data_IF_984845866173
#
_entry.id   IF_984845866173
#
_cell.length_a   1.000
_cell.length_b   1.000
_cell.length_c   1.000
_cell.angle_alpha   90.00
_cell.angle_beta   90.00
_cell.angle_gamma   90.00
#
_symmetry.space_group_name_H-M   'P 1'
#
loop_
_entity.id
_entity.type
_entity.pdbx_description
1 polymer ?
#
# COMPACT_ATOMS: atom_id res chain seq x y z
N UNK A 1 -71.14 -7.77 -21.63
CA UNK A 1 -70.08 -7.41 -21.69
C UNK A 1 -69.62 -5.73 -21.92
N UNK A 2 -68.43 -5.69 -21.22
CA UNK A 2 -67.90 -4.19 -21.93
C UNK A 2 -67.09 -4.24 -23.13
N UNK A 3 -67.26 -3.43 -24.13
CA UNK A 3 -66.58 -3.44 -25.59
C UNK A 3 -65.10 -2.89 -24.87
N UNK A 4 -64.41 -3.57 -25.90
CA UNK A 4 -62.74 -3.67 -25.44
C UNK A 4 -62.57 -2.37 -26.23
N UNK A 5 -62.20 -1.43 -26.11
CA UNK A 5 -61.32 -0.14 -26.93
C UNK A 5 -59.93 -0.42 -27.34
N UNK A 6 -60.01 -0.33 -28.87
CA UNK A 6 -58.80 -0.53 -29.08
C UNK A 6 -57.89 0.58 -29.56
N UNK A 7 -56.76 0.38 -29.05
CA UNK A 7 -55.80 1.44 -28.69
C UNK A 7 -54.56 1.11 -29.84
N UNK A 8 -53.72 2.15 -30.09
CA UNK A 8 -52.99 2.31 -31.28
C UNK A 8 -51.77 1.67 -30.52
N UNK A 9 -51.47 0.80 -31.30
CA UNK A 9 -49.95 0.06 -30.99
C UNK A 9 -49.15 0.64 -30.96
N UNK A 10 -48.12 0.65 -29.74
CA UNK A 10 -47.07 1.18 -29.26
C UNK A 10 -45.87 0.46 -29.75
N UNK A 11 -45.70 0.92 -31.32
CA UNK A 11 -44.27 0.01 -31.66
C UNK A 11 -43.18 -0.17 -31.10
N UNK A 12 -42.61 0.77 -30.14
CA UNK A 12 -41.31 0.36 -29.45
C UNK A 12 -41.51 0.11 -28.26
N UNK A 13 -42.80 0.18 -27.78
CA UNK A 13 -43.27 -0.42 -26.20
C UNK A 13 -41.99 -1.92 -25.36
N UNK A 14 -41.85 -1.53 -24.32
CA UNK A 14 -41.18 -2.54 -24.02
C UNK A 14 -41.80 -4.16 -23.95
N UNK A 15 -40.84 -4.71 -23.32
CA UNK A 15 -41.32 -6.75 -24.10
C UNK A 15 -42.44 -6.86 -22.83
N UNK A 16 -42.71 -6.78 -21.94
CA UNK A 16 -43.90 -6.79 -20.78
C UNK A 16 -44.69 -5.77 -21.44
N UNK A 17 -44.97 -4.84 -21.60
CA UNK A 17 -46.21 -3.96 -22.13
C UNK A 17 -46.71 -4.96 -23.29
N UNK A 18 -45.88 -5.47 -24.00
CA UNK A 18 -46.40 -6.72 -25.31
C UNK A 18 -46.57 -7.51 -25.32
N UNK A 19 -45.89 -8.03 -24.22
CA UNK A 19 -46.65 -9.33 -23.58
C UNK A 19 -47.51 -9.27 -22.80
N UNK A 20 -47.56 -8.42 -22.60
CA UNK A 20 -49.21 -8.13 -21.32
C UNK A 20 -50.32 -7.92 -22.37
N UNK A 21 -50.14 -7.38 -23.81
CA UNK A 21 -51.04 -6.38 -24.94
C UNK A 21 -51.53 -5.27 -24.38
N UNK A 22 -51.28 -4.70 -23.76
CA UNK A 22 -51.27 -3.46 -23.17
C UNK A 22 -50.21 -2.03 -23.77
N UNK A 23 -50.95 -1.03 -23.41
CA UNK A 23 -50.28 0.29 -24.30
C UNK A 23 -49.25 0.58 -23.36
N UNK A 24 -47.69 0.78 -24.02
CA UNK A 24 -46.66 1.18 -23.13
C UNK A 24 -46.43 2.65 -23.39
N UNK A 25 -46.06 3.65 -21.98
CA UNK A 25 -45.70 5.05 -22.12
C UNK A 25 -44.39 5.48 -22.72
N UNK A 26 -43.65 3.88 -23.18
CA UNK A 26 -42.19 4.00 -23.44
C UNK A 26 -41.17 4.82 -22.55
N UNK A 27 -41.59 5.34 -21.67
CA UNK A 27 -40.24 6.09 -20.59
C UNK A 27 -39.46 5.38 -20.26
N UNK A 28 -38.39 5.55 -19.76
CA UNK A 28 -36.93 5.62 -19.50
C UNK A 28 -36.71 5.71 -18.36
N UNK A 29 -35.90 4.95 -17.38
CA UNK A 29 -35.39 3.39 -17.85
C UNK A 29 -36.23 2.54 -17.24
N UNK A 30 -37.67 2.97 -17.01
CA UNK A 30 -38.43 2.08 -17.03
C UNK A 30 -40.02 2.77 -16.99
N UNK A 31 -40.68 1.87 -17.86
CA UNK A 31 -41.93 2.25 -18.12
C UNK A 31 -42.76 2.63 -16.71
N UNK A 32 -44.44 3.46 -17.00
CA UNK A 32 -44.74 3.46 -16.03
C UNK A 32 -45.89 2.37 -15.67
N UNK A 33 -46.49 1.85 -16.71
CA UNK A 33 -47.18 0.86 -16.21
C UNK A 33 -45.90 -0.63 -15.48
N UNK A 34 -44.89 -0.62 -16.09
CA UNK A 34 -44.31 -1.79 -15.30
C UNK A 34 -43.72 -1.08 -13.94
N UNK A 35 -43.52 0.14 -13.80
CA UNK A 35 -43.34 0.77 -12.44
C UNK A 35 -44.41 0.56 -11.39
N UNK A 36 -45.58 1.18 -11.81
CA UNK A 36 -46.89 0.49 -10.89
C UNK A 36 -47.11 -0.61 -10.48
N UNK A 37 -46.65 -1.52 -11.68
CA UNK A 37 -46.95 -3.12 -11.20
C UNK A 37 -45.60 -3.74 -10.58
N UNK A 38 -44.66 -2.87 -10.36
CA UNK A 38 -43.41 -3.56 -10.02
C UNK A 38 -42.66 -5.03 -10.96
N UNK A 39 -42.92 -4.76 -12.53
CA UNK A 39 -42.31 -5.89 -12.86
C UNK A 39 -40.60 -5.27 -13.86
N UNK A 40 -39.90 -6.27 -13.65
CA UNK A 40 -38.96 -6.12 -14.37
C UNK A 40 -39.14 -5.48 -15.69
N UNK A 41 -38.77 -4.08 -15.74
CA UNK A 41 -39.15 -3.39 -17.26
C UNK A 41 -37.81 -3.74 -18.11
N UNK A 42 -38.02 -4.46 -19.32
CA UNK A 42 -37.24 -4.71 -20.81
C UNK A 42 -36.09 -3.62 -20.86
N UNK A 43 -36.95 -2.24 -20.78
CA UNK A 43 -36.30 -0.73 -20.83
C UNK A 43 -35.13 -0.95 -19.57
N UNK A 44 -35.12 -1.62 -18.18
CA UNK A 44 -34.51 -1.29 -17.30
C UNK A 44 -33.04 -1.81 -17.45
N UNK A 45 -33.27 -3.29 -18.54
CA UNK A 45 -32.11 -4.50 -18.93
C UNK A 45 -31.23 -3.39 -20.32
N UNK A 46 -31.94 -2.79 -20.69
CA UNK A 46 -31.28 -1.38 -22.06
C UNK A 46 -30.41 -0.05 -21.34
N UNK A 47 -31.14 0.23 -20.42
CA UNK A 47 -30.36 1.20 -19.07
C UNK A 47 -28.69 0.61 -18.87
N UNK A 48 -29.15 -0.82 -18.43
CA UNK A 48 -28.30 -1.88 -17.53
C UNK A 48 -27.47 -2.13 -19.15
N UNK A 49 -27.78 -2.62 -19.99
CA UNK A 49 -26.59 -2.85 -21.17
C UNK A 49 -25.78 -1.96 -21.52
N UNK A 50 -25.44 -0.82 -20.86
CA UNK A 50 -24.50 -0.15 -21.16
C UNK A 50 -23.63 -0.38 -19.92
N UNK A 51 -23.00 -1.44 -19.36
CA UNK A 51 -21.45 -1.51 -19.23
C UNK A 51 -21.10 -0.68 -19.89
N UNK A 52 -20.95 0.88 -19.97
CA UNK A 52 -19.88 1.96 -19.94
C UNK A 52 -18.24 1.60 -19.89
N UNK A 53 -17.67 0.92 -21.01
CA UNK A 53 -15.90 0.29 -20.79
C UNK A 53 -15.61 1.99 -19.86
N UNK A 54 -15.08 1.25 -19.19
CA UNK A 54 -14.55 2.66 -18.44
C UNK A 54 -13.00 2.70 -19.16
N UNK A 55 -13.12 3.50 -20.04
CA UNK A 55 -11.88 3.15 -20.80
C UNK A 55 -10.47 4.09 -19.73
N UNK A 56 -11.03 4.65 -18.92
CA UNK A 56 -9.85 5.32 -18.10
C UNK A 56 -9.52 3.93 -17.23
N UNK A 57 -10.38 3.13 -16.38
CA UNK A 57 -9.75 1.89 -15.86
C UNK A 57 -9.25 0.91 -16.72
N UNK A 58 -9.98 0.67 -17.99
CA UNK A 58 -8.53 -0.13 -18.92
C UNK A 58 -7.13 0.95 -19.55
N UNK A 59 -7.11 1.95 -19.21
CA UNK A 59 -5.92 3.28 -19.57
C UNK A 59 -5.25 2.75 -18.27
N UNK A 60 -5.72 2.64 -17.56
CA UNK A 60 -4.80 2.21 -15.69
C UNK A 60 -4.33 0.73 -15.78
N UNK A 61 -5.32 -0.31 -16.10
CA UNK A 61 -4.84 -1.22 -16.17
C UNK A 61 -4.00 -1.41 -17.13
N UNK A 62 -3.88 -1.04 -18.21
CA UNK A 62 -2.75 -1.12 -19.74
C UNK A 62 -1.37 -0.75 -19.01
N UNK A 63 -1.69 0.65 -18.04
CA UNK A 63 -0.32 1.23 -17.03
C UNK A 63 0.50 0.44 -16.08
N UNK A 64 -0.69 -0.61 -15.56
CA UNK A 64 -0.17 -1.20 -14.70
C UNK A 64 1.17 -2.04 -15.40
N UNK A 65 0.57 -3.27 -16.17
CA UNK A 65 1.29 -4.14 -16.66
C UNK A 65 2.63 -3.77 -18.09
N UNK A 66 2.41 -2.04 -18.48
CA UNK A 66 3.80 -1.60 -19.52
C UNK A 66 4.31 -0.92 -18.25
N UNK A 67 3.86 -0.25 -17.39
CA UNK A 67 5.38 0.81 -16.62
C UNK A 67 4.92 0.53 -15.05
N UNK A 68 3.77 0.81 -14.62
CA UNK A 68 3.63 0.61 -13.52
C UNK A 68 4.32 -0.55 -12.28
N UNK A 69 4.46 -1.95 -12.80
CA UNK A 69 4.97 -3.03 -11.93
C UNK A 69 6.63 -2.44 -12.21
N UNK A 70 7.44 -2.32 -12.82
CA UNK A 70 8.55 -1.78 -13.01
C UNK A 70 9.12 -0.78 -12.17
N UNK A 71 8.55 0.53 -11.75
CA UNK A 71 8.94 0.76 -11.02
C UNK A 71 8.67 0.57 -9.40
N UNK A 72 7.41 -0.18 -8.90
CA UNK A 72 6.96 -0.69 -8.57
C UNK A 72 8.33 -1.50 -7.24
N UNK A 73 8.95 -2.27 -7.93
CA UNK A 73 9.58 -3.54 -7.58
C UNK A 73 10.62 -3.30 -8.77
N UNK A 74 11.94 -3.96 -8.06
CA UNK A 74 13.52 -4.31 -8.93
C UNK A 74 13.81 -5.29 -9.20
N UNK A 75 12.94 -6.49 -8.73
CA UNK A 75 13.35 -8.14 -8.60
C UNK A 75 12.38 -8.89 -9.50
N UNK A 76 12.83 -9.37 -10.31
CA UNK A 76 11.84 -10.06 -11.93
C UNK A 76 11.02 -11.03 -10.78
N UNK A 77 11.51 -12.02 -10.21
CA UNK A 77 10.63 -12.64 -9.46
C UNK A 77 9.40 -11.85 -9.34
N UNK A 78 9.17 -10.93 -8.17
CA UNK A 78 8.44 -10.30 -7.54
C UNK A 78 7.90 -9.65 -9.08
N UNK A 79 8.26 -8.61 -9.69
CA UNK A 79 7.98 -8.36 -11.28
C UNK A 79 7.06 -9.24 -11.65
N UNK A 80 7.50 -10.21 -12.22
CA UNK A 80 6.15 -11.30 -12.74
C UNK A 80 5.18 -11.65 -12.23
N UNK A 81 5.57 -11.62 -11.04
CA UNK A 81 4.13 -12.26 -9.67
C UNK A 81 2.67 -11.00 -9.76
N UNK A 82 3.33 -9.94 -9.66
CA UNK A 82 2.62 -8.41 -9.88
C UNK A 82 1.84 -8.24 -11.21
N UNK A 83 2.76 -8.41 -11.79
CA UNK A 83 2.66 -8.22 -13.54
C UNK A 83 1.60 -9.33 -14.57
N UNK A 84 1.36 -10.28 -13.52
CA UNK A 84 0.97 -11.74 -13.86
C UNK A 84 -0.35 -12.35 -13.42
N UNK A 85 0.10 -12.88 -11.71
CA UNK A 85 -0.45 -13.73 -10.90
C UNK A 85 -1.68 -12.49 -10.36
N UNK A 86 -1.19 -11.74 -10.08
CA UNK A 86 -1.73 -10.49 -9.10
C UNK A 86 -2.89 -9.62 -9.98
N UNK A 87 -2.96 -9.94 -11.20
CA UNK A 87 -3.97 -9.11 -12.08
C UNK A 87 -5.07 -10.22 -12.20
N UNK A 88 -5.13 -11.43 -12.32
CA UNK A 88 -5.52 -12.81 -12.44
C UNK A 88 -6.13 -12.50 -11.01
N UNK A 89 -5.77 -12.96 -10.20
CA UNK A 89 -6.18 -12.96 -8.91
C UNK A 89 -7.48 -12.07 -8.95
N UNK A 90 -7.10 -10.76 -9.00
CA UNK A 90 -7.72 -9.31 -9.01
C UNK A 90 -9.15 -9.53 -9.79
N UNK A 91 -9.14 -10.23 -10.82
CA UNK A 91 -10.32 -10.62 -11.52
C UNK A 91 -11.51 -11.30 -11.13
N UNK A 92 -11.23 -12.28 -9.54
CA UNK A 92 -12.09 -12.46 -9.28
C UNK A 92 -12.28 -11.81 -7.48
N UNK A 93 -11.90 -11.11 -7.79
CA UNK A 93 -11.63 -10.08 -6.18
C UNK A 93 -11.58 -8.36 -6.40
N UNK A 94 -13.02 -7.94 -6.50
CA UNK A 94 -13.06 -6.68 -6.52
C UNK A 94 -12.56 -5.68 -5.86
N UNK A 95 -12.24 -5.61 -4.42
CA UNK A 95 -11.32 -5.18 -4.22
C UNK A 95 -9.59 -4.73 -4.20
N UNK A 96 -8.94 -5.98 -5.08
CA UNK A 96 -7.75 -5.96 -5.38
C UNK A 96 -7.56 -5.17 -6.79
N UNK A 97 -8.58 -5.47 -7.20
CA UNK A 97 -8.52 -4.65 -8.87
C UNK A 97 -8.78 -3.09 -8.44
N UNK A 98 -9.51 -2.68 -7.81
CA UNK A 98 -9.19 -1.52 -7.28
C UNK A 98 -8.27 -1.03 -6.44
N UNK A 99 -7.36 -1.74 -5.91
CA UNK A 99 -6.01 -0.99 -5.21
C UNK A 99 -5.09 -1.30 -6.29
N UNK A 100 -5.20 -2.05 -7.28
CA UNK A 100 -4.25 -2.07 -8.74
C UNK A 100 -4.44 -1.06 -9.58
N UNK A 101 -5.76 -0.85 -9.76
CA UNK A 101 -5.97 0.54 -9.99
C UNK A 101 -5.37 1.61 -9.56
N UNK A 102 -5.87 1.64 -8.62
CA UNK A 102 -5.59 3.16 -7.30
C UNK A 102 -3.98 3.28 -7.46
N UNK A 103 -3.32 2.56 -7.69
CA UNK A 103 -1.65 2.41 -7.56
C UNK A 103 -1.09 2.71 -9.34
N UNK A 104 -1.33 2.49 -10.13
CA UNK A 104 -1.51 2.87 -11.41
C UNK A 104 -1.46 4.67 -11.75
N UNK A 105 -3.53 4.92 -11.44
CA UNK A 105 -3.45 5.84 -10.98
C UNK A 105 -2.92 7.06 -9.97
N UNK A 106 -2.63 6.46 -9.00
CA UNK A 106 -1.61 7.44 -8.48
C UNK A 106 0.15 7.77 -9.22
N UNK A 107 0.52 6.36 -9.68
CA UNK A 107 1.99 6.66 -10.64
C UNK A 107 1.27 7.51 -11.68
N UNK A 108 0.42 7.59 -12.67
CA UNK A 108 0.22 8.49 -13.28
C UNK A 108 0.32 9.84 -13.04
N UNK A 109 -0.58 9.88 -12.03
CA UNK A 109 -0.44 11.44 -11.17
C UNK A 109 0.91 12.32 -10.87
N UNK A 110 1.93 10.93 -10.67
CA UNK A 110 3.49 11.55 -10.24
C UNK A 110 4.30 11.63 -11.58
N UNK A 111 4.22 11.01 -12.96
CA UNK A 111 4.87 10.62 -13.54
C UNK A 111 4.27 10.66 -15.08
N UNK A 112 3.08 11.04 -15.06
CA UNK A 112 2.35 11.24 -16.38
C UNK A 112 2.27 12.78 -16.66
N UNK A 113 1.59 13.28 -17.61
CA UNK A 113 1.02 14.07 -18.30
C UNK A 113 0.67 15.51 -17.03
N UNK A 114 1.34 16.18 -17.04
CA UNK A 114 0.91 17.38 -16.21
C UNK A 114 -0.77 17.89 -16.40
N UNK A 115 -1.36 18.14 -17.23
CA UNK A 115 -3.04 18.18 -17.69
C UNK A 115 -3.82 17.73 -17.44
N UNK A 116 -3.55 16.12 -16.62
CA UNK A 116 -4.07 14.93 -16.91
C UNK A 116 -4.23 14.38 -15.32
N UNK A 117 -3.00 15.29 -14.87
CA UNK A 117 -3.15 14.80 -12.79
C UNK A 117 -3.76 14.79 -11.52
N UNK A 118 -5.07 16.21 -12.40
CA UNK A 118 -6.13 15.96 -11.41
C UNK A 118 -6.93 14.93 -11.90
N UNK A 119 -7.56 14.63 -12.69
CA UNK A 119 -8.04 13.28 -12.63
C UNK A 119 -7.55 11.91 -13.02
N UNK A 120 -5.76 11.82 -12.36
CA UNK A 120 -5.57 10.78 -12.36
C UNK A 120 -5.34 10.63 -10.38
N UNK A 121 -5.05 11.85 -9.78
CA UNK A 121 -5.44 12.13 -8.73
C UNK A 121 -6.55 11.67 -7.90
N UNK A 122 -7.72 11.92 -8.43
CA UNK A 122 -8.97 11.79 -8.33
C UNK A 122 -9.37 10.41 -8.28
N UNK A 123 -9.11 9.80 -9.59
CA UNK A 123 -9.04 8.39 -9.74
C UNK A 123 -8.01 7.13 -8.65
N UNK A 124 -7.22 7.60 -8.41
CA UNK A 124 -6.24 7.10 -7.60
C UNK A 124 -6.89 6.75 -6.51
N UNK A 125 -7.68 7.87 -5.55
CA UNK A 125 -8.08 8.06 -4.30
C UNK A 125 -9.59 7.60 -4.24
N UNK A 126 -10.39 7.19 -5.46
CA UNK A 126 -11.31 7.06 -5.66
C UNK A 126 -11.40 5.48 -5.21
N UNK A 127 -10.66 4.66 -6.46
CA UNK A 127 -10.39 3.35 -6.23
C UNK A 127 -9.90 3.01 -5.08
N UNK A 128 -8.71 3.60 -4.75
CA UNK A 128 -8.63 3.42 -2.88
C UNK A 128 -9.45 3.25 -1.93
N UNK A 129 -10.33 4.39 -2.06
CA UNK A 129 -11.36 4.19 -0.88
C UNK A 129 -12.63 2.75 -1.27
N UNK A 130 -12.74 2.59 -2.09
CA UNK A 130 -13.61 1.39 -2.68
C UNK A 130 -12.51 0.34 -2.17
N UNK A 131 -11.37 0.11 -2.25
CA UNK A 131 -11.08 -1.13 -2.39
C UNK A 131 -10.59 -1.21 -0.93
N UNK A 132 -10.09 -0.02 0.01
CA UNK A 132 -10.71 -0.29 1.58
C UNK A 132 -12.47 -0.87 1.99
N UNK A 133 -13.25 -0.09 1.16
CA UNK A 133 -14.43 -0.28 2.11
C UNK A 133 -15.33 -2.06 1.07
N UNK A 134 -14.09 -2.29 0.59
CA UNK A 134 -14.86 -3.95 0.10
C UNK A 134 -13.74 -4.66 0.69
N UNK A 135 -12.50 -4.48 1.54
CA UNK A 135 -11.88 -5.57 1.67
C UNK A 135 -12.13 -5.41 3.51
N UNK A 136 -12.76 -4.06 4.12
CA UNK A 136 -12.81 -4.25 5.54
C UNK A 136 -13.36 -5.49 6.27
N UNK A 137 -14.52 -6.18 5.54
CA UNK A 137 -14.86 -6.89 6.31
C UNK A 137 -14.25 -8.43 5.98
N UNK A 138 -13.55 -8.73 4.74
CA UNK A 138 -12.81 -9.99 4.72
C UNK A 138 -11.52 -10.24 5.73
N UNK A 139 -11.22 -8.84 6.38
CA UNK A 139 -9.43 -8.93 6.73
C UNK A 139 -9.54 -9.81 8.08
N UNK A 140 -10.66 -9.82 8.78
CA UNK A 140 -10.85 -10.68 9.93
C UNK A 140 -10.95 -12.59 9.38
N UNK A 141 -11.23 -12.63 8.21
CA UNK A 141 -11.72 -13.78 7.58
C UNK A 141 -10.77 -14.30 6.63
N UNK A 142 -9.48 -14.69 7.03
CA UNK A 142 -8.42 -15.15 5.93
C UNK A 142 -8.88 -16.44 5.81
N UNK A 143 -8.41 -16.66 4.30
CA UNK A 143 -8.89 -17.98 3.48
C UNK A 143 -7.84 -18.73 2.77
N UNK A 144 -7.38 -19.69 2.82
CA UNK A 144 -6.81 -20.35 1.71
C UNK A 144 -7.71 -19.74 0.24
N UNK A 145 -8.89 -19.49 -0.03
CA UNK A 145 -9.49 -18.92 -1.59
C UNK A 145 -9.27 -17.32 -1.47
N UNK A 146 -8.96 -16.44 -0.71
CA UNK A 146 -8.81 -15.38 -0.61
C UNK A 146 -7.03 -14.69 -0.25
N UNK A 147 -6.47 -15.34 0.80
CA UNK A 147 -5.20 -15.05 0.93
C UNK A 147 -4.36 -14.34 -0.09
N UNK A 148 -4.17 -14.70 -1.15
CA UNK A 148 -3.17 -14.18 -2.34
C UNK A 148 -3.66 -13.02 -2.20
N UNK A 149 -5.26 -12.54 -2.65
CA UNK A 149 -5.79 -11.39 -2.92
C UNK A 149 -5.71 -10.27 -1.61
N UNK A 150 -5.61 -10.76 -0.17
CA UNK A 150 -5.75 -9.90 0.70
C UNK A 150 -4.27 -9.64 0.87
N UNK A 151 -3.30 -10.31 0.74
CA UNK A 151 -2.13 -10.37 0.77
C UNK A 151 -1.22 -9.17 -0.12
N UNK A 152 -1.53 -9.29 -1.43
CA UNK A 152 -1.56 -8.55 -2.20
C UNK A 152 -1.74 -6.85 -2.08
N UNK A 153 -3.05 -7.06 -1.75
CA UNK A 153 -4.46 -5.71 -1.33
C UNK A 153 -3.68 -4.82 -0.49
N UNK A 154 -3.20 -5.61 0.90
CA UNK A 154 -2.30 -5.07 1.86
C UNK A 154 -1.21 -4.33 1.58
N UNK A 155 -0.19 -5.02 0.42
CA UNK A 155 1.15 -4.02 -0.20
C UNK A 155 0.59 -3.50 -0.37
N UNK A 156 -0.33 -3.49 -1.46
CA UNK A 156 -0.82 -2.21 -2.43
C UNK A 156 -1.13 -1.29 -1.39
N UNK A 157 -2.06 -1.06 -0.41
CA UNK A 157 -2.33 -0.34 0.36
C UNK A 157 -1.06 1.02 1.21
N UNK A 158 -0.30 -0.17 1.71
CA UNK A 158 0.74 0.32 1.95
C UNK A 158 1.60 1.47 1.27
N UNK A 159 1.71 0.62 -0.21
CA UNK A 159 2.46 1.17 -1.06
C UNK A 159 1.85 2.92 -1.36
N UNK A 160 0.40 2.74 -1.80
CA UNK A 160 -0.51 3.80 -2.22
C UNK A 160 -0.07 5.08 -0.39
N UNK A 161 -0.21 4.70 0.63
CA UNK A 161 -0.45 5.27 1.56
C UNK A 161 1.61 6.19 2.00
N UNK A 162 2.18 5.43 1.15
CA UNK A 162 3.67 5.89 1.83
C UNK A 162 3.82 7.04 0.07
N UNK A 163 3.26 6.98 -1.21
CA UNK A 163 3.25 7.38 -2.01
C UNK A 163 2.24 8.81 -1.86
N UNK A 164 1.10 8.44 -1.32
CA UNK A 164 0.13 9.64 -1.32
C UNK A 164 0.11 10.55 0.03
N UNK A 165 0.75 10.45 0.93
CA UNK A 165 0.91 10.46 1.74
C UNK A 165 2.67 10.88 2.54
N UNK A 166 3.43 10.85 1.39
CA UNK A 166 4.46 11.34 1.54
C UNK A 166 5.51 12.48 2.01
N UNK A 167 6.67 12.69 2.62
CA UNK A 167 7.12 13.98 3.24
C UNK A 167 6.84 14.92 2.21
N UNK A 168 7.60 14.61 0.71
CA UNK A 168 7.27 15.66 -0.32
C UNK A 168 5.96 16.37 -0.93
N UNK A 169 4.94 15.55 -0.61
CA UNK A 169 3.30 16.13 -1.28
C UNK A 169 2.70 16.25 0.15
N UNK A 170 3.10 16.22 1.33
CA UNK A 170 2.37 16.91 2.57
C UNK A 170 4.05 17.64 3.54
N UNK A 171 4.55 18.88 3.26
CA UNK A 171 5.27 18.74 4.06
C UNK A 171 5.20 19.68 5.01
N UNK A 172 4.07 19.74 5.56
CA UNK A 172 3.85 20.40 7.14
C UNK A 172 3.28 19.44 8.01
N UNK A 173 2.53 18.61 7.87
CA UNK A 173 1.81 17.70 8.23
C UNK A 173 1.93 16.64 9.65
N UNK A 174 2.88 16.52 8.96
CA UNK A 174 3.88 15.00 9.83
C UNK A 174 4.27 15.04 11.49
N UNK A 175 3.45 13.82 12.10
CA UNK A 175 4.00 13.85 13.64
C UNK A 175 4.53 12.54 13.38
N UNK A 176 5.15 11.99 14.59
CA UNK A 176 5.42 11.08 14.99
C UNK A 176 3.86 9.71 15.20
N UNK A 177 2.59 10.28 15.24
CA UNK A 177 1.52 9.91 14.85
C UNK A 177 1.65 9.21 13.02
N UNK A 178 1.86 10.23 12.55
CA UNK A 178 1.92 9.51 11.11
C UNK A 178 2.66 8.60 10.85
N UNK A 179 3.78 8.33 11.14
CA UNK A 179 4.49 7.14 11.10
C UNK A 179 4.32 6.55 11.69
N UNK A 180 3.67 6.09 12.83
CA UNK A 180 3.01 5.03 13.97
C UNK A 180 1.74 4.27 12.97
N UNK A 181 1.19 5.31 12.24
CA UNK A 181 0.10 4.79 11.27
C UNK A 181 0.58 4.40 10.04
N UNK A 182 1.75 4.85 9.59
CA UNK A 182 2.41 3.75 8.19
C UNK A 182 3.02 2.51 9.02
N UNK A 183 3.66 2.19 10.63
CA UNK A 183 4.24 1.09 10.73
C UNK A 183 3.03 0.10 11.05
N UNK A 184 1.88 0.69 11.68
CA UNK A 184 0.21 0.02 11.58
C UNK A 184 0.43 -0.99 10.00
N UNK A 185 0.34 -0.28 9.45
CA UNK A 185 0.18 -0.54 7.87
C UNK A 185 1.35 -1.63 7.61
N UNK A 186 2.34 -1.74 7.88
CA UNK A 186 3.77 -2.91 7.89
C UNK A 186 3.15 -4.11 8.93
N UNK A 187 2.29 -3.60 9.68
CA UNK A 187 2.56 -4.48 10.87
C UNK A 187 1.16 -5.33 10.16
N UNK A 188 0.06 -4.74 9.36
CA UNK A 188 -1.11 -5.51 9.60
C UNK A 188 -1.00 -6.07 8.26
N UNK A 189 0.13 -6.07 7.19
CA UNK A 189 0.96 -6.78 6.28
C UNK A 189 1.02 -8.15 6.55
N UNK A 190 2.36 -8.00 7.35
CA UNK A 190 2.57 -9.13 8.35
C UNK A 190 1.77 -9.98 8.89
N UNK A 191 0.77 -9.72 9.83
CA UNK A 191 -0.24 -10.48 10.37
C UNK A 191 -0.96 -10.80 9.37
N UNK A 192 -1.78 -10.59 8.31
CA UNK A 192 -2.35 -11.16 6.91
C UNK A 192 -0.90 -12.41 6.48
N UNK A 193 0.08 -12.35 6.48
CA UNK A 193 1.40 -12.92 6.05
C UNK A 193 1.64 -14.18 6.94
N UNK A 194 1.27 -13.88 8.39
CA UNK A 194 1.65 -14.80 9.73
C UNK A 194 0.37 -15.88 9.30
N UNK A 195 -0.86 -15.60 9.56
CA UNK A 195 -2.04 -15.82 9.46
C UNK A 195 -2.18 -17.22 8.36
N UNK A 196 -1.72 -16.28 6.41
CA UNK A 196 -1.34 -17.20 5.60
C UNK A 196 -0.50 -18.16 5.06
N UNK A 197 0.33 -18.06 5.94
CA UNK A 197 1.98 -18.55 5.29
C UNK A 197 1.99 -19.86 4.89
N UNK A 198 1.04 -20.97 4.84
CA UNK A 198 1.31 -21.89 4.43
C UNK A 198 0.59 -21.81 3.43
N UNK A 199 -0.43 -21.54 3.07
CA UNK A 199 -1.29 -21.09 1.33
C UNK A 199 -0.46 -19.91 0.50
N UNK A 200 0.10 -19.00 0.98
CA UNK A 200 1.03 -18.24 0.30
C UNK A 200 1.93 -18.81 -0.34
N UNK A 201 3.00 -19.44 0.73
CA UNK A 201 3.79 -20.52 -0.01
C UNK A 201 3.56 -21.20 -0.79
N UNK A 202 2.68 -22.33 -0.63
CA UNK A 202 2.11 -22.97 -1.96
C UNK A 202 1.10 -22.72 -3.30
N UNK A 203 1.14 -21.18 -3.06
CA UNK A 203 0.61 -20.62 -4.19
C UNK A 203 1.43 -19.82 -4.80
N UNK A 204 0.38 -18.65 -5.87
CA UNK A 204 0.79 -18.20 -7.05
C UNK A 204 2.30 -16.88 -6.50
N UNK A 205 1.75 -16.88 -4.77
CA UNK A 205 2.49 -15.35 -4.17
C UNK A 205 3.83 -16.17 -3.57
N UNK A 206 3.94 -16.97 -3.41
CA UNK A 206 5.08 -17.57 -2.91
C UNK A 206 6.99 -17.05 -3.31
N UNK A 207 7.03 -16.32 -4.17
CA UNK A 207 8.23 -15.70 -4.50
C UNK A 207 8.23 -14.21 -3.70
N UNK A 208 7.12 -13.42 -3.56
CA UNK A 208 7.15 -12.42 -2.48
C UNK A 208 7.12 -13.02 -1.00
N UNK A 209 7.23 -14.15 -0.69
CA UNK A 209 7.86 -14.70 0.86
C UNK A 209 9.15 -15.02 0.73
N UNK A 210 9.72 -15.38 -0.66
CA UNK A 210 11.15 -15.75 -0.36
C UNK A 210 12.24 -14.07 -0.65
N UNK A 211 13.10 -14.99 0.43
CA UNK A 211 14.01 -13.91 0.72
C UNK A 211 15.13 -14.42 -0.71
N UNK A 212 15.31 -14.69 -1.83
CA UNK A 212 16.60 -14.69 -2.30
C UNK A 212 17.70 -14.05 -2.10
N UNK A 213 18.65 -15.40 -1.91
CA UNK A 213 19.86 -15.13 -1.25
C UNK A 213 21.29 -15.07 -2.33
N UNK A 214 21.18 -13.87 -2.78
CA UNK A 214 22.31 -13.85 -3.73
C UNK A 214 23.61 -12.76 -2.93
N UNK A 215 24.79 -13.14 -2.88
CA UNK A 215 25.65 -12.00 -2.70
C UNK A 215 25.56 -10.43 -3.11
N UNK A 216 25.36 -9.44 -3.07
CA UNK A 216 25.63 -8.49 -3.25
C UNK A 216 26.98 -7.85 -4.23
N UNK A 217 26.90 -7.65 -5.37
CA UNK A 217 28.04 -6.64 -6.03
C UNK A 217 27.53 -5.24 -6.47
N UNK A 218 27.53 -4.54 -5.09
CA UNK A 218 27.08 -2.70 -5.27
C UNK A 218 28.11 -2.48 -4.62
N UNK A 219 28.57 -1.04 -4.94
CA UNK A 219 29.52 0.14 -4.68
C UNK A 219 29.24 0.46 -3.32
N UNK A 220 27.99 0.64 -2.25
CA UNK A 220 27.52 1.20 -1.45
C UNK A 220 27.65 0.56 0.08
N UNK A 221 28.78 -0.41 -0.54
CA UNK A 221 28.63 -1.18 1.07
C UNK A 221 29.79 -0.48 2.17
N UNK A 222 30.23 0.79 2.19
CA UNK A 222 30.93 1.46 3.22
C UNK A 222 30.06 2.14 4.24
N UNK A 223 28.91 2.67 3.79
CA UNK A 223 28.01 3.54 4.87
C UNK A 223 27.40 2.47 5.70
N UNK A 224 27.26 0.77 4.72
CA UNK A 224 26.43 -0.08 5.36
C UNK A 224 27.18 -0.41 6.95
N UNK A 225 28.15 -0.48 6.90
CA UNK A 225 29.27 -0.98 7.91
C UNK A 225 29.23 0.19 9.04
N UNK A 226 29.23 1.49 8.75
CA UNK A 226 28.99 2.59 9.62
C UNK A 226 27.98 2.98 10.31
N UNK A 227 27.01 3.14 9.44
CA UNK A 227 25.67 2.30 9.79
C UNK A 227 25.38 1.16 11.34
N UNK A 228 25.82 -0.26 10.92
CA UNK A 228 25.78 -0.87 11.72
C UNK A 228 26.86 -1.04 13.17
N UNK A 229 27.85 0.19 12.50
CA UNK A 229 28.69 0.19 13.84
C UNK A 229 27.91 1.15 14.52
N UNK A 230 27.33 2.27 14.72
CA UNK A 230 26.53 2.82 15.39
C UNK A 230 25.55 2.14 15.71
N UNK A 231 24.93 1.70 15.22
CA UNK A 231 23.52 0.63 16.21
C UNK A 231 23.96 -0.39 16.80
N UNK A 232 25.05 -0.68 16.53
CA UNK A 232 25.55 -1.69 18.03
C UNK A 232 26.08 -0.76 19.04
N UNK A 233 26.30 0.18 18.71
CA UNK A 233 26.89 0.96 19.81
C UNK A 233 25.61 1.37 20.65
N UNK A 234 24.30 1.85 19.93
CA UNK A 234 23.16 2.41 20.63
C UNK A 234 22.61 0.97 21.42
N UNK A 235 22.98 -0.35 20.65
CA UNK A 235 22.17 -1.43 21.28
C UNK A 235 23.31 -1.91 22.64
N UNK A 236 24.55 -1.67 22.85
CA UNK A 236 25.81 -1.89 23.77
C UNK A 236 25.60 -0.62 24.86
N UNK A 237 25.11 0.33 24.53
CA UNK A 237 24.34 1.58 25.80
C UNK A 237 23.42 0.91 26.54
N UNK A 238 22.08 0.99 25.66
CA UNK A 238 20.87 0.36 25.92
C UNK A 238 21.26 -1.17 26.87
N UNK A 239 21.52 -1.62 26.70
CA UNK A 239 22.06 -2.88 27.52
C UNK A 239 22.71 -3.10 28.68
N UNK A 240 24.08 -1.87 28.57
CA UNK A 240 24.62 -1.74 30.05
C UNK A 240 24.66 -0.74 31.16
N UNK A 241 23.21 -0.02 30.47
CA UNK A 241 22.72 0.42 31.82
C UNK A 241 21.59 -0.26 32.73
N UNK A 242 21.56 0.23 33.75
CA UNK A 242 20.61 -0.70 34.98
C UNK A 242 19.69 -1.60 34.37
N UNK A 243 19.68 -2.78 35.08
CA UNK A 243 18.92 -3.47 35.06
C UNK A 243 17.58 -3.99 34.89
N UNK A 244 17.18 -2.85 35.68
CA UNK A 244 15.72 -2.51 36.26
C UNK A 244 15.16 -1.39 34.89
N UNK A 245 15.84 -0.86 34.14
CA UNK A 245 14.79 0.37 33.29
C UNK A 245 14.83 -0.46 32.02
N UNK A 246 13.13 -0.84 32.26
CA UNK A 246 12.29 -1.48 31.09
C UNK A 246 12.74 -0.48 29.43
N UNK A 247 12.78 0.66 29.84
CA UNK A 247 12.54 1.82 28.18
C UNK A 247 14.00 0.91 27.49
N UNK A 248 14.91 0.69 28.47
CA UNK A 248 16.75 0.37 27.83
C UNK A 248 16.45 -0.95 27.59
N UNK A 249 15.63 -2.01 27.93
CA UNK A 249 15.20 -3.20 27.19
C UNK A 249 15.06 -3.03 26.17
N UNK A 250 13.81 -2.45 26.08
CA UNK A 250 12.73 -1.93 24.55
C UNK A 250 13.70 -1.36 23.59
N UNK A 251 14.44 -0.43 23.63
CA UNK A 251 15.26 0.15 23.23
C UNK A 251 16.34 -1.20 22.37
N UNK A 252 16.98 -1.75 23.10
CA UNK A 252 18.36 -2.32 23.14
C UNK A 252 17.25 -3.85 22.20
N UNK A 253 16.10 -4.16 22.12
CA UNK A 253 15.42 -5.55 21.82
C UNK A 253 15.39 -4.71 19.95
N UNK A 254 14.96 -3.54 20.23
CA UNK A 254 14.71 -2.75 18.82
C UNK A 254 16.05 -2.35 17.95
N UNK A 255 17.17 -1.81 18.42
CA UNK A 255 17.98 -1.97 17.97
C UNK A 255 18.88 -3.31 17.04
N UNK A 256 18.95 -4.16 17.78
CA UNK A 256 18.77 -5.78 17.58
C UNK A 256 18.53 -6.38 16.66
N UNK A 257 17.09 -5.94 16.28
CA UNK A 257 16.45 -6.11 15.36
C UNK A 257 16.31 -5.42 14.35
N UNK A 258 17.32 -4.47 14.53
CA UNK A 258 17.34 -3.56 13.24
C UNK A 258 18.87 -3.88 12.49
N UNK A 259 19.74 -4.21 13.26
CA UNK A 259 20.92 -4.76 13.29
C UNK A 259 20.80 -6.45 12.47
N UNK A 260 19.56 -7.35 12.95
CA UNK A 260 19.84 -8.70 12.32
C UNK A 260 18.86 -8.52 10.71
N UNK A 261 18.47 -7.29 10.88
CA UNK A 261 17.72 -7.06 9.15
C UNK A 261 18.83 -6.31 8.40
N UNK A 262 19.45 -5.44 8.77
CA UNK A 262 20.69 -4.84 8.17
C UNK A 262 21.88 -6.03 7.89
N UNK A 263 21.98 -7.05 8.36
CA UNK A 263 22.97 -7.91 8.41
C UNK A 263 22.24 -8.85 7.08
N UNK A 264 21.17 -9.35 7.42
CA UNK A 264 20.32 -10.19 6.69
C UNK A 264 20.58 -9.15 5.16
N UNK A 265 19.83 -8.18 4.90
CA UNK A 265 20.24 -7.17 4.06
C UNK A 265 21.73 -7.16 3.15
N UNK A 266 22.69 -7.28 3.70
CA UNK A 266 23.88 -7.83 3.05
C UNK A 266 23.84 -9.10 2.36
N UNK A 267 22.71 -9.53 1.93
CA UNK A 267 22.95 -11.37 1.72
C UNK A 267 21.67 -11.71 0.61
N UNK A 268 21.31 -10.47 0.35
CA UNK A 268 19.78 -10.48 -0.14
C UNK A 268 19.52 -9.94 -1.77
N UNK A 269 19.40 -10.49 -2.56
CA UNK A 269 18.71 -9.63 -3.97
C UNK A 269 17.99 -8.46 -3.56
N UNK A 270 17.09 -8.02 -2.51
CA UNK A 270 16.00 -7.30 -2.18
C UNK A 270 16.71 -6.75 -0.70
N UNK A 271 17.50 -5.95 -0.84
CA UNK A 271 17.94 -5.13 0.81
C UNK A 271 16.50 -4.05 1.38
N UNK A 272 16.46 -3.85 0.35
CA UNK A 272 14.88 -2.58 0.84
C UNK A 272 14.00 -3.09 1.42
N UNK A 273 13.50 -4.07 0.46
CA UNK A 273 12.24 -4.85 1.24
C UNK A 273 12.62 -5.65 2.71
N UNK A 274 13.70 -5.95 2.76
CA UNK A 274 14.36 -6.04 4.26
C UNK A 274 13.87 -5.37 5.33
N UNK A 275 14.54 -4.10 4.94
CA UNK A 275 14.50 -3.19 5.91
C UNK A 275 13.32 -2.36 6.31
N UNK A 276 12.00 -2.38 5.16
CA UNK A 276 11.05 -2.13 5.21
C UNK A 276 10.16 -3.10 6.06
N UNK A 277 10.73 -4.47 6.82
CA UNK A 277 10.37 -5.36 7.83
C UNK A 277 10.47 -4.53 9.16
N UNK A 278 11.14 -3.91 9.64
CA UNK A 278 11.80 -3.42 11.17
C UNK A 278 10.47 -3.15 11.86
N UNK A 279 9.18 -2.23 11.30
CA UNK A 279 7.77 -1.89 12.09
C UNK A 279 7.33 -3.40 12.14
N UNK A 280 6.96 -4.34 11.64
CA UNK A 280 6.38 -5.46 11.71
C UNK A 280 7.41 -6.45 12.85
N UNK A 281 7.99 -6.10 13.06
CA UNK A 281 9.49 -7.17 13.88
C UNK A 281 9.96 -6.28 15.04
N UNK A 282 9.81 -4.95 15.27
CA UNK A 282 9.60 -4.25 16.69
C UNK A 282 8.80 -4.57 17.91
N UNK A 283 8.67 -4.50 18.93
CA UNK A 283 7.81 -4.66 19.80
C UNK A 283 6.43 -3.39 19.88
N UNK A 284 5.27 -3.70 20.42
CA UNK A 284 4.36 -2.47 20.86
C UNK A 284 4.93 -1.59 21.33
N UNK A 285 6.27 -1.74 22.47
CA UNK A 285 6.53 -1.11 23.11
C UNK A 285 7.23 -0.03 23.16
N UNK A 286 7.64 -0.37 22.00
CA UNK A 286 8.57 0.31 21.05
C UNK A 286 7.88 1.79 20.30
N UNK A 287 6.95 1.81 20.17
CA UNK A 287 6.15 2.50 19.62
C UNK A 287 4.85 3.82 20.67
N UNK A 288 5.58 2.74 22.13
CA UNK A 288 4.47 3.89 23.24
C UNK A 288 6.06 4.87 23.31
N UNK A 289 7.11 4.31 23.54
CA UNK A 289 8.36 5.02 23.83
C UNK A 289 8.51 6.21 22.26
N UNK A 290 7.92 6.12 21.44
CA UNK A 290 7.69 6.99 20.52
C UNK A 290 7.60 7.89 20.35
N UNK A 291 5.64 7.18 20.94
CA UNK A 291 4.50 8.58 21.27
C UNK A 291 4.99 9.56 22.27
N UNK A 292 5.94 8.86 23.61
CA UNK A 292 6.51 9.31 24.41
C UNK A 292 8.14 10.31 24.25
N UNK A 293 8.20 10.57 23.06
CA UNK A 293 9.29 11.33 22.23
C UNK A 293 10.79 10.89 23.16
N UNK A 294 10.88 9.39 23.06
CA UNK A 294 11.61 9.19 24.40
C UNK A 294 12.97 9.34 23.30
N UNK A 295 13.75 10.01 23.60
CA UNK A 295 15.53 10.18 23.49
C UNK A 295 16.07 9.29 22.80
N UNK A 296 16.49 8.37 23.25
CA UNK A 296 16.98 6.92 23.22
C UNK A 296 16.17 6.05 21.80
N UNK A 297 14.86 5.94 22.13
CA UNK A 297 13.92 5.69 21.03
C UNK A 297 13.53 6.32 19.52
N UNK A 298 13.62 7.60 19.69
CA UNK A 298 13.82 8.44 18.54
C UNK A 298 15.22 8.51 17.84
N UNK A 299 16.42 7.82 18.44
CA UNK A 299 17.52 8.03 17.86
C UNK A 299 17.62 6.65 16.92
N UNK A 300 16.76 5.41 17.59
CA UNK A 300 17.03 4.21 16.71
C UNK A 300 15.81 4.44 15.58
N UNK A 301 14.96 5.42 15.92
CA UNK A 301 14.14 5.92 14.58
C UNK A 301 15.14 6.54 13.18
N UNK A 302 15.55 7.15 13.37
CA UNK A 302 16.80 7.98 12.87
C UNK A 302 17.58 7.22 11.93
N UNK A 303 18.63 6.08 12.32
CA UNK A 303 19.28 5.23 11.84
C UNK A 303 18.16 4.07 11.19
N UNK A 304 16.95 4.57 11.43
CA UNK A 304 16.19 3.34 10.37
C UNK A 304 15.88 4.37 9.36
N UNK A 305 15.74 5.41 9.62
CA UNK A 305 15.55 6.56 8.51
C UNK A 305 16.71 6.59 7.76
N UNK A 306 17.81 6.36 7.95
CA UNK A 306 19.21 6.50 7.25
C UNK A 306 18.56 5.02 6.27
N UNK A 307 18.81 3.77 7.01
CA UNK A 307 18.51 2.66 6.67
C UNK A 307 17.87 2.53 5.25
N UNK A 308 16.52 3.22 5.64
CA UNK A 308 15.67 3.46 4.66
C UNK A 308 16.15 4.38 3.30
N UNK A 309 16.66 5.44 3.64
CA UNK A 309 17.31 6.71 2.33
C UNK A 309 18.71 6.01 1.71
N UNK A 310 19.14 4.96 2.07
CA UNK A 310 20.55 4.10 1.32
C UNK A 310 19.92 3.33 0.75
N UNK A 311 18.66 2.30 0.99
CA UNK A 311 18.36 1.20 0.01
C UNK A 311 17.07 0.87 -0.20
N UNK A 312 16.56 2.22 -0.52
CA UNK A 312 15.06 2.40 -1.28
C UNK A 312 15.46 3.85 -2.09
N UNK A 313 15.30 2.82 -3.49
CA UNK A 313 15.60 3.79 -4.76
C UNK A 313 14.00 4.46 -5.72
N UNK A 314 13.07 3.52 -5.04
CA UNK A 314 11.40 3.98 -5.72
C UNK A 314 11.04 4.78 -5.04
N UNK A 315 10.40 5.49 -6.44
CA UNK A 315 9.41 6.90 -5.80
C UNK A 315 8.32 6.60 -5.07
N UNK A 316 7.64 5.26 -4.73
CA UNK A 316 6.91 5.41 -4.13
C UNK A 316 7.42 5.95 -2.03
N UNK A 317 8.83 5.27 -2.21
CA UNK A 317 9.14 5.75 -0.57
C UNK A 317 9.84 7.16 -0.82
N UNK A 318 9.98 7.83 -1.67
CA UNK A 318 10.80 9.16 -1.72
C UNK A 318 10.80 10.11 -0.76
N UNK A 319 11.79 10.11 -0.02
CA UNK A 319 12.27 10.93 0.63
C UNK A 319 11.98 10.60 1.96
N UNK A 320 10.90 9.71 2.71
CA UNK A 320 10.76 9.05 3.26
C UNK A 320 12.20 9.00 4.68
N UNK A 321 12.78 8.04 4.09
CA UNK A 321 14.27 8.13 5.13
C UNK A 321 14.89 9.12 5.30
N UNK A 322 15.21 10.42 4.53
CA UNK A 322 15.19 11.73 4.95
C UNK A 322 14.41 12.95 6.22
N UNK A 323 13.05 11.99 5.50
CA UNK A 323 11.46 12.48 6.56
C UNK A 323 11.89 12.03 8.59
N UNK A 324 11.85 10.72 8.27
CA UNK A 324 12.28 10.26 9.33
C UNK A 324 13.48 10.59 10.09
N UNK A 325 14.27 10.54 9.82
CA UNK A 325 15.91 11.91 10.32
C UNK A 325 15.17 13.01 10.92
N UNK A 326 15.10 13.91 10.29
CA UNK A 326 14.33 15.24 10.58
C UNK A 326 13.44 15.03 11.52
N UNK A 327 12.14 14.35 11.50
CA UNK A 327 11.52 14.21 12.49
C UNK A 327 11.82 14.10 13.86
N UNK A 328 12.78 12.94 13.99
CA UNK A 328 14.02 12.80 15.29
C UNK A 328 14.43 14.09 15.88
N UNK A 329 15.61 14.64 14.81
CA UNK A 329 16.40 15.91 15.35
C UNK A 329 15.24 17.09 15.31
N UNK A 330 14.22 17.15 15.23
CA UNK A 330 12.94 18.01 15.67
C UNK A 330 12.27 17.72 16.87
N UNK A 331 12.07 16.64 17.20
CA UNK A 331 11.89 16.52 18.69
C UNK A 331 13.07 15.76 19.93
N UNK A 332 14.19 15.84 19.32
CA UNK A 332 15.82 15.77 20.64
C UNK A 332 15.98 16.89 20.61
N UNK A 333 15.11 18.07 19.59
CA UNK A 333 15.50 19.32 19.63
C UNK A 333 17.53 20.10 19.58
N UNK A 334 17.85 21.00 20.46
CA UNK A 334 19.30 21.20 19.74
C UNK A 334 20.38 20.65 20.55
N UNK A 335 19.93 19.39 21.77
CA UNK A 335 20.87 18.58 22.58
C UNK A 335 20.94 17.23 21.61
N UNK A 336 20.52 17.34 20.65
CA UNK A 336 20.57 15.77 19.77
C UNK A 336 22.06 15.42 20.22
N UNK A 337 22.54 14.58 20.14
CA UNK A 337 23.85 13.73 20.31
C UNK A 337 24.49 13.38 19.31
N UNK A 338 25.53 13.26 19.23
CA UNK A 338 26.46 12.91 18.33
C UNK A 338 26.35 12.32 17.27
N UNK A 339 25.37 10.87 17.50
CA UNK A 339 24.44 9.87 16.60
C UNK A 339 23.81 10.29 16.07
N UNK A 340 22.87 11.34 16.01
CA UNK A 340 21.95 11.81 15.15
C UNK A 340 22.38 12.73 14.39
N UNK A 341 23.15 13.84 14.83
CA UNK A 341 23.99 14.47 13.62
C UNK A 341 24.52 13.82 12.70
N UNK A 342 25.86 12.72 12.83
CA UNK A 342 25.88 11.80 12.16
C UNK A 342 24.65 11.27 10.68
N UNK A 343 23.24 10.90 11.62
CA UNK A 343 22.53 10.04 10.55
C UNK A 343 22.19 11.77 9.67
N UNK A 344 21.74 13.03 10.42
CA UNK A 344 21.58 14.15 9.47
C UNK A 344 22.78 14.38 8.58
N UNK A 345 24.02 14.23 8.24
CA UNK A 345 24.93 14.69 7.54
C UNK A 345 24.92 13.50 6.36
N UNK A 346 24.75 12.34 7.07
CA UNK A 346 24.89 11.39 5.52
C UNK A 346 23.29 11.24 4.64
N UNK A 347 22.34 12.13 4.98
CA UNK A 347 20.80 12.54 4.70
C UNK A 347 21.15 13.50 3.49
N UNK A 348 22.17 14.28 3.74
CA UNK A 348 22.16 16.17 3.32
C UNK A 348 22.89 15.75 2.43
N UNK A 349 24.00 14.41 2.49
CA UNK A 349 24.63 14.12 0.98
C UNK A 349 25.99 15.15 1.48
N UNK A 350 26.43 15.59 2.78
CA UNK A 350 27.17 16.33 3.32
C UNK A 350 28.56 15.11 3.09
N UNK A 351 29.26 14.49 2.59
CA UNK A 351 30.31 13.52 2.64
C UNK A 351 31.25 14.27 3.21
N UNK A 352 31.87 14.15 4.23
CA UNK A 352 33.39 14.23 4.84
C UNK A 352 34.26 13.87 4.45
#
# INVERSE_FOLDING_TARGET
>A
MPLRRSHAKSHHGCAQCKQRRIKCNEARPMCSSCQKKQLNCSFTSHATLTSRLQLLDLELLNHWHVTTVQTLVHERSTEKVLREFVPQEALSHPFLMHSLLALSALHLSHHGPVERRPRYTEAAMTHNNISLSLCTPLLNNVTPGNCHALFAFACFVAMFSFAAHGPKVTPRAHSVSDVLEVFKLVRGVASIVAQARPWIKAGGMRDLLQVGRQPRQTSKTTHVGELHARIQKIYDQARSAEADDSTNSVVAIASQKLLDLLQLSTTVQNPASTIMRWPAVVDLKYLDLLLEDNASALVVLAHYGVALDMMMENWWMDGWGTFLVHLALDRLGPESGPEVAWAQKVINGDNA
#
